data_IF_382011568981
#
_entry.id   IF_382011568981
#
_cell.length_a   1.000
_cell.length_b   1.000
_cell.length_c   1.000
_cell.angle_alpha   90.00
_cell.angle_beta   90.00
_cell.angle_gamma   90.00
#
_symmetry.space_group_name_H-M   'P 1'
#
loop_
_entity.id
_entity.type
_entity.pdbx_description
1 polymer ?
#
# COMPACT_ATOMS: atom_id res chain seq x y z
N UNK A 1 -14.36 8.34 -31.22
CA UNK A 1 -14.51 7.00 -30.17
C UNK A 1 -14.18 8.27 -29.04
N UNK A 2 -14.80 8.10 -27.75
CA UNK A 2 -14.16 8.94 -26.51
C UNK A 2 -13.26 7.71 -26.22
N UNK A 3 -11.84 8.27 -26.38
CA UNK A 3 -10.82 7.49 -25.47
C UNK A 3 -10.90 7.11 -24.32
N UNK A 4 -11.21 6.24 -23.77
CA UNK A 4 -10.84 5.48 -21.99
C UNK A 4 -9.38 6.01 -21.54
N UNK A 5 -9.82 7.14 -20.81
CA UNK A 5 -8.45 7.47 -20.40
C UNK A 5 -8.51 6.45 -18.76
N UNK A 6 -7.69 5.52 -18.66
CA UNK A 6 -7.03 4.72 -17.06
C UNK A 6 -6.91 5.60 -16.25
N UNK A 7 -7.76 6.28 -15.44
CA UNK A 7 -7.56 7.20 -14.40
C UNK A 7 -7.07 6.85 -12.76
N UNK A 8 -5.74 6.71 -12.76
CA UNK A 8 -5.09 6.49 -11.43
C UNK A 8 -6.08 7.28 -10.39
N UNK A 9 -6.58 5.46 -9.84
CA UNK A 9 -7.04 5.85 -8.25
C UNK A 9 -6.58 6.61 -7.53
N UNK A 10 -7.21 7.61 -6.60
CA UNK A 10 -6.62 9.13 -5.79
C UNK A 10 -5.55 8.55 -4.50
N UNK A 11 -6.08 7.29 -4.06
CA UNK A 11 -5.19 6.32 -3.33
C UNK A 11 -3.83 6.37 -3.93
N UNK A 12 -3.58 6.02 -4.96
CA UNK A 12 -2.50 5.47 -5.64
C UNK A 12 -1.47 6.77 -6.24
N UNK A 13 -1.95 7.90 -5.95
CA UNK A 13 -1.34 8.81 -5.63
C UNK A 13 -1.08 9.56 -4.20
N UNK A 14 -0.85 8.92 -3.79
CA UNK A 14 -0.83 9.37 -2.11
C UNK A 14 0.54 8.87 -1.55
N UNK A 15 1.30 9.85 -0.51
CA UNK A 15 2.30 8.82 -0.21
C UNK A 15 2.06 9.88 1.10
N UNK A 16 2.32 8.92 2.51
CA UNK A 16 1.73 8.93 3.51
C UNK A 16 3.26 9.02 4.92
N UNK A 17 3.27 9.91 5.42
CA UNK A 17 4.28 10.04 6.38
C UNK A 17 3.81 10.82 7.92
N UNK A 18 4.44 9.62 8.86
CA UNK A 18 3.70 10.88 10.28
C UNK A 18 5.32 10.67 10.95
N UNK A 19 5.60 11.55 10.75
CA UNK A 19 6.94 11.91 11.74
C UNK A 19 6.80 12.16 13.15
N UNK A 20 5.80 12.19 13.79
CA UNK A 20 5.83 12.38 15.17
C UNK A 20 5.54 10.99 15.70
N UNK A 21 4.76 10.12 14.85
CA UNK A 21 5.17 8.19 15.60
C UNK A 21 6.45 8.00 15.34
N UNK A 22 6.88 8.16 13.75
CA UNK A 22 8.43 7.58 13.40
C UNK A 22 9.52 8.40 14.32
N UNK A 23 9.26 9.58 14.96
CA UNK A 23 10.55 9.93 15.90
C UNK A 23 10.58 9.44 17.25
N UNK A 24 8.93 8.70 17.88
CA UNK A 24 8.70 7.84 18.86
C UNK A 24 9.05 6.61 18.92
N UNK A 25 8.84 5.83 17.80
CA UNK A 25 8.43 4.54 17.41
C UNK A 25 9.31 3.71 16.75
N UNK A 26 10.26 2.91 16.39
CA UNK A 26 11.17 2.14 15.37
C UNK A 26 10.43 1.02 14.90
N UNK A 27 10.51 1.05 13.98
CA UNK A 27 9.46 0.04 12.95
C UNK A 27 10.78 -0.94 12.89
N UNK A 28 10.91 -1.77 13.99
CA UNK A 28 11.82 -3.00 14.11
C UNK A 28 10.99 -4.01 14.36
N UNK A 29 10.03 -4.28 14.61
CA UNK A 29 8.78 -5.15 14.98
C UNK A 29 7.57 -4.89 13.90
N UNK A 30 6.67 -6.01 13.89
CA UNK A 30 5.36 -6.21 13.25
C UNK A 30 4.05 -5.41 13.62
N UNK A 31 4.36 -5.53 14.99
CA UNK A 31 3.60 -4.31 15.90
C UNK A 31 3.39 -3.34 15.52
N UNK A 32 4.55 -2.72 15.96
CA UNK A 32 4.86 -1.03 15.58
C UNK A 32 4.57 -0.85 14.18
N UNK A 33 4.69 -1.60 13.34
CA UNK A 33 4.51 -1.09 11.93
C UNK A 33 3.38 -1.27 11.43
N UNK A 34 2.52 -2.41 12.49
CA UNK A 34 1.08 -2.07 11.57
C UNK A 34 0.32 -0.81 12.69
N UNK A 35 0.51 -0.66 14.09
CA UNK A 35 0.36 0.35 14.96
C UNK A 35 0.50 1.86 14.01
N UNK A 36 1.62 1.68 13.36
CA UNK A 36 2.23 3.09 12.61
C UNK A 36 1.26 3.17 10.84
N UNK A 37 0.92 1.74 10.57
CA UNK A 37 0.11 2.14 9.22
C UNK A 37 -1.56 2.28 10.08
N UNK A 38 -1.96 2.30 11.14
CA UNK A 38 -2.98 2.68 11.45
C UNK A 38 -3.16 3.80 11.51
N UNK A 39 -1.82 4.80 11.76
CA UNK A 39 -2.39 6.17 11.67
C UNK A 39 -2.59 7.22 9.94
N UNK A 40 -2.20 5.92 9.22
CA UNK A 40 -2.51 6.21 7.63
C UNK A 40 -4.27 6.61 7.41
N UNK A 41 -4.29 7.44 6.30
CA UNK A 41 -5.75 7.47 5.49
C UNK A 41 -6.43 6.26 4.98
N UNK A 42 -5.27 5.73 4.52
CA UNK A 42 -5.26 4.24 3.96
C UNK A 42 -6.22 3.27 5.15
N UNK A 43 -6.03 3.10 6.21
CA UNK A 43 -6.64 2.68 7.61
C UNK A 43 -7.73 3.24 7.84
N UNK A 44 -7.54 4.50 8.36
CA UNK A 44 -8.69 5.10 8.91
C UNK A 44 -10.27 5.36 8.15
N UNK A 45 -10.15 5.61 6.77
CA UNK A 45 -11.06 5.52 5.52
C UNK A 45 -12.18 3.72 5.96
N UNK A 46 -11.28 2.94 6.36
CA UNK A 46 -11.94 1.51 6.30
C UNK A 46 -12.07 0.51 7.73
N UNK A 47 -11.53 1.80 8.83
CA UNK A 47 -11.64 1.50 10.19
C UNK A 47 -12.57 0.72 10.40
N UNK A 48 -13.52 1.32 10.61
CA UNK A 48 -15.33 0.81 11.00
C UNK A 48 -15.43 -0.78 10.51
N UNK A 49 -14.53 -0.73 9.34
CA UNK A 49 -15.31 -2.05 8.93
C UNK A 49 -13.99 -3.54 9.23
N UNK A 50 -13.15 -2.77 10.02
CA UNK A 50 -11.65 -4.25 10.21
C UNK A 50 -12.50 -4.32 11.71
N UNK A 51 -11.87 -6.26 11.13
CA UNK A 51 -11.53 -6.56 12.27
C UNK A 51 -10.58 -6.28 12.91
N UNK A 52 -9.17 -5.72 12.37
CA UNK A 52 -8.53 -4.91 13.34
C UNK A 52 -8.87 -3.91 14.71
N UNK A 53 -9.83 -2.83 14.47
CA UNK A 53 -10.48 -2.06 15.28
C UNK A 53 -11.17 -2.98 16.09
N UNK A 54 -11.73 -4.09 16.17
CA UNK A 54 -12.35 -5.07 17.49
C UNK A 54 -11.49 -5.48 18.32
N UNK A 55 -9.80 -6.01 17.06
CA UNK A 55 -8.82 -6.33 18.07
C UNK A 55 -8.22 -5.39 18.85
N UNK A 56 -7.88 -4.23 18.46
CA UNK A 56 -7.24 -2.97 19.20
C UNK A 56 -7.95 -2.77 20.15
N UNK A 57 -9.60 -2.58 20.45
CA UNK A 57 -10.02 -2.41 21.55
C UNK A 57 -10.64 -3.96 22.66
N UNK A 58 -9.57 -4.71 22.56
CA UNK A 58 -9.35 -5.66 23.02
C UNK A 58 -10.81 -6.49 22.88
N UNK A 59 -11.70 -7.00 21.49
CA UNK A 59 -12.41 -7.97 21.18
C UNK A 59 -11.41 -9.40 20.70
N UNK A 60 -11.42 -10.74 21.40
CA UNK A 60 -11.24 -11.40 20.83
C UNK A 60 -11.92 -11.84 19.22
N UNK A 61 -11.17 -12.09 18.24
CA UNK A 61 -11.88 -12.51 17.18
C UNK A 61 -11.78 -13.95 16.90
N UNK A 62 -12.57 -14.72 16.67
CA UNK A 62 -12.87 -16.16 16.24
C UNK A 62 -12.72 -16.21 14.71
N UNK A 63 -12.19 -17.52 14.92
CA UNK A 63 -11.63 -18.05 13.21
C UNK A 63 -12.68 -17.70 12.50
N UNK A 64 -14.23 -17.75 12.57
CA UNK A 64 -15.57 -17.52 12.11
C UNK A 64 -15.57 -16.35 11.93
N UNK A 65 -15.13 -14.60 11.97
CA UNK A 65 -15.57 -13.75 11.91
C UNK A 65 -15.26 -13.22 10.32
N UNK A 66 -16.51 -12.53 9.76
CA UNK A 66 -16.47 -12.15 8.69
C UNK A 66 -15.89 -10.45 8.52
N UNK A 67 -14.91 -9.92 7.56
CA UNK A 67 -14.63 -8.85 7.77
C UNK A 67 -13.21 -8.59 7.10
N UNK A 68 -12.92 -7.26 7.13
CA UNK A 68 -11.75 -6.93 6.68
C UNK A 68 -10.41 -7.02 7.98
N UNK A 69 -9.43 -7.90 7.01
CA UNK A 69 -8.26 -7.35 8.17
C UNK A 69 -6.97 -7.07 7.35
N UNK A 70 -6.56 -6.48 7.71
CA UNK A 70 -4.72 -5.56 7.66
C UNK A 70 -4.18 -6.51 8.03
N UNK A 71 -2.86 -7.27 7.43
CA UNK A 71 -2.03 -7.93 8.26
C UNK A 71 -0.68 -7.80 7.16
N UNK A 72 0.40 -8.07 7.86
CA UNK A 72 1.69 -7.86 7.50
C UNK A 72 2.25 -9.00 6.46
N UNK A 73 1.99 -9.31 5.43
CA UNK A 73 2.46 -10.43 4.68
C UNK A 73 3.85 -10.81 4.07
N UNK A 74 4.90 -9.60 4.73
CA UNK A 74 6.28 -9.71 4.44
C UNK A 74 6.94 -8.39 5.34
N UNK A 75 8.08 -8.91 5.61
CA UNK A 75 9.28 -7.66 6.28
C UNK A 75 9.99 -8.17 6.40
N UNK A 76 11.32 -7.10 6.38
CA UNK A 76 12.51 -7.70 5.82
C UNK A 76 13.26 -7.63 7.29
N UNK A 77 12.79 -7.46 8.49
CA UNK A 77 13.60 -7.73 9.85
C UNK A 77 14.52 -8.40 9.84
N UNK A 78 14.21 -10.43 9.25
CA UNK A 78 15.72 -11.01 9.87
C UNK A 78 16.79 -10.29 8.63
N UNK A 79 16.57 -10.11 7.52
CA UNK A 79 17.52 -9.33 6.74
C UNK A 79 18.71 -8.38 7.96
N UNK A 80 17.73 -7.12 7.87
CA UNK A 80 18.03 -6.30 8.77
C UNK A 80 18.93 -6.28 10.60
N UNK A 81 18.61 -7.39 11.42
CA UNK A 81 18.94 -7.61 12.16
C UNK A 81 20.47 -8.32 11.84
N UNK A 82 20.53 -8.53 11.16
CA UNK A 82 22.34 -9.21 11.15
C UNK A 82 23.37 -7.66 10.85
N UNK A 83 23.04 -6.24 10.38
CA UNK A 83 23.65 -5.43 10.31
C UNK A 83 23.21 -4.12 11.24
N UNK A 84 22.37 -4.97 12.45
CA UNK A 84 21.86 -3.33 13.25
C UNK A 84 23.34 -3.02 14.11
N UNK A 85 23.22 -1.57 14.08
CA UNK A 85 24.05 -1.12 14.78
C UNK A 85 24.10 -0.93 16.43
N UNK A 86 24.84 -0.33 16.67
CA UNK A 86 24.78 -0.67 18.31
C UNK A 86 24.80 0.32 19.16
N UNK A 87 24.42 1.52 18.78
CA UNK A 87 23.84 2.72 19.36
C UNK A 87 22.27 3.34 19.26
N UNK A 88 21.80 3.46 20.36
CA UNK A 88 19.82 3.32 19.71
C UNK A 88 19.78 4.21 19.25
N UNK A 89 20.38 5.29 18.98
CA UNK A 89 20.04 6.31 17.85
C UNK A 89 20.25 6.05 16.20
N UNK A 90 20.98 5.21 16.08
CA UNK A 90 21.27 4.63 15.06
C UNK A 90 20.90 3.88 14.66
N UNK A 91 20.40 2.61 15.77
CA UNK A 91 18.97 1.59 15.63
C UNK A 91 18.15 2.26 15.18
N UNK A 92 17.73 3.65 15.94
CA UNK A 92 16.01 4.27 15.40
C UNK A 92 15.81 4.70 13.78
N UNK A 93 17.20 5.66 13.46
CA UNK A 93 17.26 6.06 12.14
C UNK A 93 17.18 4.87 11.21
N UNK A 94 17.95 3.49 11.67
CA UNK A 94 18.12 2.34 10.74
C UNK A 94 16.90 1.65 10.28
N UNK A 95 16.09 1.77 11.41
CA UNK A 95 15.09 0.49 11.61
C UNK A 95 13.83 1.54 10.57
N UNK A 96 13.67 2.71 10.70
CA UNK A 96 13.09 3.66 10.06
C UNK A 96 13.21 4.43 8.74
N UNK A 97 14.95 4.04 8.38
CA UNK A 97 14.43 4.27 7.05
C UNK A 97 15.09 2.71 6.33
N UNK A 98 15.10 1.50 6.30
CA UNK A 98 15.81 0.37 6.02
C UNK A 98 14.67 -0.76 6.14
N UNK A 99 13.71 -0.36 7.14
CA UNK A 99 12.50 -1.09 7.10
C UNK A 99 11.65 -1.40 5.90
N UNK A 100 11.28 -2.36 5.57
CA UNK A 100 10.22 -2.84 4.28
C UNK A 100 8.66 -3.60 4.81
N UNK A 101 7.69 -3.14 4.90
CA UNK A 101 6.78 -4.03 5.38
C UNK A 101 5.53 -3.96 4.17
N UNK A 102 4.88 -5.40 3.65
CA UNK A 102 3.98 -5.32 3.00
C UNK A 102 2.53 -5.34 3.60
N UNK A 103 1.81 -4.70 3.84
CA UNK A 103 0.50 -4.85 3.81
C UNK A 103 -0.69 -5.35 3.28
N UNK A 104 -1.34 -6.40 3.70
CA UNK A 104 -2.91 -6.59 2.62
C UNK A 104 -3.71 -6.22 3.29
N UNK A 105 -4.59 -5.79 3.10
CA UNK A 105 -6.02 -5.90 3.40
C UNK A 105 -6.65 -6.90 2.07
N UNK A 106 -7.58 -8.12 3.39
CA UNK A 106 -7.83 -9.16 3.22
C UNK A 106 -9.37 -9.02 3.76
N UNK A 107 -10.58 -9.74 2.90
CA UNK A 107 -11.69 -9.98 2.94
C UNK A 107 -12.24 -11.52 3.11
N UNK A 108 -12.58 -11.24 4.41
CA UNK A 108 -12.67 -12.93 5.36
C UNK A 108 -13.79 -13.14 5.08
N UNK A 109 -14.67 -13.84 4.28
CA UNK A 109 -16.16 -14.06 3.86
C UNK A 109 -16.36 -15.70 3.79
N UNK A 110 -17.93 -15.89 4.49
CA UNK A 110 -18.15 -17.55 4.05
C UNK A 110 -19.20 -17.71 3.19
N UNK A 111 -18.55 -18.63 2.32
CA UNK A 111 -19.21 -19.71 1.13
C UNK A 111 -19.81 -20.88 1.75
N UNK A 112 -20.88 -20.97 1.67
CA UNK A 112 -21.79 -22.24 2.18
C UNK A 112 -20.63 -23.04 3.33
N UNK A 113 -20.88 -22.32 4.44
CA UNK A 113 -19.86 -22.76 5.78
C UNK A 113 -18.53 -22.84 5.54
N UNK A 114 -17.75 -23.18 4.57
CA UNK A 114 -16.31 -22.30 4.33
C UNK A 114 -15.82 -21.19 4.26
N UNK A 115 -14.78 -20.74 4.97
CA UNK A 115 -14.28 -19.69 5.29
C UNK A 115 -12.93 -19.29 3.78
N UNK A 116 -13.79 -18.06 3.36
CA UNK A 116 -13.10 -17.54 2.49
C UNK A 116 -11.75 -17.12 2.39
N UNK A 117 -10.73 -16.15 1.84
CA UNK A 117 -10.21 -15.17 2.18
C UNK A 117 -9.56 -14.88 1.06
N UNK A 118 -10.01 -13.03 0.62
CA UNK A 118 -9.21 -12.64 -0.94
C UNK A 118 -8.66 -11.40 -0.12
N UNK A 119 -7.26 -11.19 -1.10
CA UNK A 119 -6.94 -10.29 -1.23
C UNK A 119 -7.23 -8.84 -2.14
N UNK A 120 -7.34 -8.16 -1.38
CA UNK A 120 -8.12 -6.69 -2.05
C UNK A 120 -7.33 -5.91 -2.76
N UNK A 121 -6.53 -5.22 -1.16
CA UNK A 121 -5.33 -4.16 -1.72
C UNK A 121 -3.91 -4.60 -0.94
N UNK A 122 -2.50 -4.55 -1.47
CA UNK A 122 -1.63 -4.38 -0.91
C UNK A 122 -1.22 -2.75 -0.43
N UNK A 123 -0.48 -2.27 0.42
CA UNK A 123 0.11 -1.05 1.00
C UNK A 123 1.69 -1.68 1.40
N UNK A 124 2.23 -0.66 1.21
CA UNK A 124 3.87 -0.95 1.40
C UNK A 124 4.13 0.39 2.56
N UNK A 125 5.13 -0.27 2.93
CA UNK A 125 5.78 0.74 3.93
C UNK A 125 7.52 0.42 3.73
N UNK A 126 7.91 1.68 2.99
CA UNK A 126 9.42 1.79 2.29
C UNK A 126 9.95 3.25 3.08
N UNK A 127 11.02 2.95 3.90
CA UNK A 127 11.79 4.52 4.36
C UNK A 127 10.86 5.32 5.14
N UNK A 128 10.38 4.46 6.07
CA UNK A 128 9.45 5.19 7.12
C UNK A 128 7.93 5.74 5.86
N UNK A 129 8.12 5.43 4.68
CA UNK A 129 6.75 5.91 4.10
C UNK A 129 5.56 4.91 3.70
N UNK A 130 4.81 5.33 3.83
CA UNK A 130 3.37 4.08 3.49
C UNK A 130 2.59 4.52 1.96
N UNK A 131 2.44 3.69 0.94
CA UNK A 131 2.12 3.46 -0.58
C UNK A 131 0.81 2.79 -0.14
N UNK A 132 -0.14 3.07 -1.21
CA UNK A 132 -1.16 1.97 -1.75
C UNK A 132 -0.12 1.91 -2.67
N UNK A 133 0.05 0.17 -3.00
CA UNK A 133 0.47 -0.57 -4.28
C UNK A 133 -0.89 -0.71 -5.48
N UNK A 134 -0.58 -0.15 -6.60
CA UNK A 134 -1.63 -0.62 -7.91
C UNK A 134 -0.95 -1.83 -8.00
N UNK A 135 -2.31 -2.80 -8.62
CA UNK A 135 -2.45 -4.02 -8.86
C UNK A 135 -1.40 -3.75 -10.35
N UNK A 136 -0.82 -4.75 -11.00
CA UNK A 136 -0.03 -4.86 -12.21
C UNK A 136 -0.41 -4.21 -13.40
N UNK A 137 -2.14 -4.97 -13.09
CA UNK A 137 -2.83 -4.85 -14.46
C UNK A 137 -3.27 -2.89 -14.41
N UNK A 138 -3.00 -2.24 -13.61
CA UNK A 138 -3.67 -1.00 -13.76
C UNK A 138 -1.89 0.30 -13.51
N UNK A 139 -0.90 -0.85 -13.73
CA UNK A 139 0.48 -0.21 -14.00
C UNK A 139 0.08 -0.58 -15.50
N UNK A 140 0.00 -1.66 -16.02
CA UNK A 140 0.30 -1.81 -17.32
C UNK A 140 -0.63 -1.07 -18.76
N UNK A 141 -2.10 -0.84 -17.76
CA UNK A 141 -2.89 -0.10 -18.69
C UNK A 141 -2.43 1.34 -18.62
N UNK A 142 -2.21 2.34 -17.87
CA UNK A 142 -1.37 3.22 -17.93
C UNK A 142 -0.46 3.47 -18.49
N UNK A 143 0.65 2.63 -18.71
CA UNK A 143 1.38 2.47 -19.20
C UNK A 143 1.07 2.27 -20.67
N UNK A 144 0.33 1.90 -20.89
CA UNK A 144 -0.24 1.44 -22.40
C UNK A 144 -1.27 2.42 -23.01
N UNK A 145 -1.56 3.26 -22.37
CA UNK A 145 -3.06 4.08 -22.14
C UNK A 145 -1.56 5.77 -22.67
N UNK A 146 0.06 5.87 -21.71
CA UNK A 146 0.93 6.61 -22.17
C UNK A 146 1.29 6.40 -23.83
N UNK A 147 1.89 5.48 -24.30
CA UNK A 147 2.30 5.17 -25.06
C UNK A 147 1.91 5.62 -26.82
N UNK A 148 -0.04 4.97 -26.31
CA UNK A 148 -1.24 5.24 -27.77
C UNK A 148 -1.43 6.52 -27.19
N UNK A 149 -1.49 6.96 -26.65
CA UNK A 149 -1.65 9.16 -26.65
C UNK A 149 -0.06 10.19 -27.14
N UNK A 150 0.74 9.36 -27.35
CA UNK A 150 2.33 9.56 -27.55
C UNK A 150 2.43 9.47 -29.27
N UNK A 151 1.78 8.49 -29.78
CA UNK A 151 1.82 8.01 -30.99
C UNK A 151 0.56 8.63 -31.23
N UNK A 152 -0.51 8.97 -30.91
CA UNK A 152 -1.83 9.81 -31.49
C UNK A 152 -0.95 11.51 -31.72
N UNK A 153 -0.33 11.57 -30.60
CA UNK A 153 -0.10 13.04 -30.78
C UNK A 153 1.24 13.18 -32.03
N UNK A 154 1.90 11.80 -31.57
CA UNK A 154 2.84 11.90 -33.42
C UNK A 154 2.28 12.13 -34.86
N UNK A 155 1.47 11.37 -34.55
CA UNK A 155 0.17 11.13 -36.03
C UNK A 155 -0.16 13.03 -36.33
N UNK A 156 -0.91 13.58 -34.99
CA UNK A 156 -1.41 14.99 -35.29
C UNK A 156 -0.10 15.40 -35.46
N UNK A 157 0.78 15.58 -35.14
CA UNK A 157 2.13 16.74 -35.47
C UNK A 157 2.43 16.37 -36.97
N UNK A 158 2.39 15.16 -37.77
CA UNK A 158 2.50 14.89 -39.03
C UNK A 158 1.74 15.46 -39.90
N UNK A 159 0.59 14.90 -39.24
CA UNK A 159 -0.83 15.83 -40.21
C UNK A 159 -0.95 16.85 -40.13
N UNK A 160 -0.46 18.02 -39.36
CA UNK A 160 -0.01 18.72 -39.24
C UNK A 160 0.48 19.83 -39.92
N UNK A 161 2.12 18.90 -39.87
CA UNK A 161 3.06 19.53 -41.38
C UNK A 161 2.50 19.15 -42.94
N UNK A 162 1.94 18.04 -42.75
CA UNK A 162 1.22 17.61 -44.43
C UNK A 162 -0.14 18.66 -44.75
N UNK A 163 -0.52 18.99 -43.99
CA UNK A 163 -1.45 20.10 -44.20
C UNK A 163 -1.11 21.50 -44.75
N UNK A 164 0.18 22.17 -44.17
CA UNK A 164 0.66 23.19 -44.17
C UNK A 164 1.38 23.57 -44.98
N UNK A 165 1.20 22.65 -46.34
CA UNK A 165 1.63 22.84 -48.13
C UNK A 165 0.13 22.95 -48.62
#
# INVERSE_FOLDING_TARGET
EEYYEPVVKKENKIEYVDNLYLSKNMLNNRENALNYFYTSPFYTSRSHLSLNEKIRVGRMISDDEEGYLFDITYDNLPVLKKNEPHDLVSIHIYYNTNSIFHISLTHIYKVKNIICKKVIQMFCILNGKIYSSRSFGELLNNKIASIVRNVEKFYDCVNKMMNFN
#
